data_IF_362927281625
#
_entry.id   IF_362927281625
#
_cell.length_a   1.000
_cell.length_b   1.000
_cell.length_c   1.000
_cell.angle_alpha   90.00
_cell.angle_beta   90.00
_cell.angle_gamma   90.00
#
_symmetry.space_group_name_H-M   'P 1'
#
loop_
_entity.id
_entity.type
_entity.pdbx_description
1 polymer ?
#
# COMPACT_ATOMS: atom_id res chain seq x y z
N UNK A 1 -4.00 -29.77 21.23
CA UNK A 1 -5.43 -29.54 20.52
C UNK A 1 -5.99 -28.31 20.19
N UNK A 2 -4.93 -27.32 18.96
CA UNK A 2 -5.70 -26.20 19.03
C UNK A 2 -7.60 -26.47 18.40
N UNK A 3 -8.37 -25.47 19.18
CA UNK A 3 -9.55 -25.44 19.21
C UNK A 3 -9.81 -24.55 17.22
N UNK A 4 -10.93 -25.27 16.77
CA UNK A 4 -11.40 -24.79 15.53
C UNK A 4 -11.44 -23.50 14.87
N UNK A 5 -11.76 -22.59 16.28
CA UNK A 5 -12.36 -21.40 16.27
C UNK A 5 -10.59 -20.12 16.50
N UNK A 6 -9.70 -21.13 17.07
CA UNK A 6 -8.08 -20.85 16.98
C UNK A 6 -7.78 -20.44 15.81
N UNK A 7 -7.74 -21.20 14.83
CA UNK A 7 -7.39 -21.67 14.24
C UNK A 7 -7.89 -20.86 12.90
N UNK A 8 -9.35 -20.60 12.58
CA UNK A 8 -9.99 -19.01 12.32
C UNK A 8 -9.59 -17.67 12.55
N UNK A 9 -9.12 -17.69 13.56
CA UNK A 9 -8.80 -16.69 14.07
C UNK A 9 -7.09 -16.20 13.71
N UNK A 10 -6.26 -17.09 13.67
CA UNK A 10 -4.94 -17.25 13.29
C UNK A 10 -4.93 -16.84 11.65
N UNK A 11 -5.95 -17.94 10.54
CA UNK A 11 -6.38 -17.45 9.51
C UNK A 11 -6.44 -16.38 9.00
N UNK A 12 -7.17 -15.84 10.44
CA UNK A 12 -8.00 -14.26 9.40
C UNK A 12 -6.67 -13.22 9.98
N UNK A 13 -5.86 -13.26 11.08
CA UNK A 13 -4.50 -12.12 11.31
C UNK A 13 -3.90 -12.51 10.09
N UNK A 14 -3.80 -13.49 8.87
CA UNK A 14 -2.69 -13.52 8.13
C UNK A 14 -3.08 -13.28 6.82
N UNK A 15 -4.27 -12.16 6.88
CA UNK A 15 -4.78 -12.08 5.60
C UNK A 15 -4.85 -10.37 5.83
N UNK A 16 -4.40 -9.81 4.50
CA UNK A 16 -4.71 -8.05 5.03
C UNK A 16 -5.16 -7.79 3.67
N UNK A 17 -6.16 -7.70 3.78
CA UNK A 17 -7.05 -6.92 2.66
C UNK A 17 -8.58 -5.93 3.19
N UNK A 18 -9.06 -5.21 2.18
CA UNK A 18 -9.98 -3.92 2.82
C UNK A 18 -11.15 -4.80 3.12
N UNK A 19 -11.51 -4.23 4.44
CA UNK A 19 -12.61 -4.83 5.09
C UNK A 19 -13.87 -3.53 4.30
N UNK A 20 -15.20 -4.50 4.34
CA UNK A 20 -16.20 -3.69 4.27
C UNK A 20 -16.36 -2.09 5.09
N UNK A 21 -16.87 -1.07 4.65
CA UNK A 21 -16.48 -0.05 5.50
C UNK A 21 -15.99 0.56 5.99
N UNK A 22 -14.38 0.05 5.98
CA UNK A 22 -12.98 0.67 6.84
C UNK A 22 -12.92 2.22 6.47
N UNK A 23 -12.59 2.67 7.40
CA UNK A 23 -12.44 4.22 7.81
C UNK A 23 -10.95 4.99 7.62
N UNK A 24 -10.17 3.43 7.74
CA UNK A 24 -8.52 3.93 8.07
C UNK A 24 -8.32 3.02 7.11
N UNK A 25 -6.77 3.07 7.49
CA UNK A 25 -5.48 2.43 6.19
C UNK A 25 -5.97 0.40 7.09
N UNK A 26 -5.23 -0.18 6.11
CA UNK A 26 -4.84 -1.30 6.32
C UNK A 26 -3.54 -1.51 7.63
N UNK A 27 -3.56 -2.39 8.04
CA UNK A 27 -2.69 -2.66 8.74
C UNK A 27 -1.19 -3.03 7.99
N UNK A 28 -0.07 -1.89 8.77
CA UNK A 28 1.02 -2.10 8.32
C UNK A 28 1.75 -3.16 8.11
N UNK A 29 2.61 -3.59 7.38
CA UNK A 29 3.34 -4.39 6.95
C UNK A 29 4.51 -4.74 6.32
N UNK A 30 4.77 -2.84 6.36
CA UNK A 30 6.39 -2.69 6.09
C UNK A 30 6.43 -1.39 7.02
N UNK A 31 8.10 -1.36 6.95
CA UNK A 31 8.29 0.25 7.87
C UNK A 31 8.25 0.91 7.52
N UNK A 32 7.81 1.45 5.38
CA UNK A 32 7.42 2.72 4.95
C UNK A 32 5.85 2.59 5.15
N UNK A 33 4.92 1.35 5.63
CA UNK A 33 3.42 1.60 5.55
C UNK A 33 3.36 1.98 7.05
N UNK A 34 4.55 1.95 8.44
CA UNK A 34 3.77 2.17 9.83
C UNK A 34 4.33 4.13 9.58
N UNK A 35 5.18 4.45 8.45
CA UNK A 35 5.68 6.06 8.51
C UNK A 35 4.50 6.78 8.20
N UNK A 36 3.57 5.87 7.07
CA UNK A 36 3.01 6.71 6.07
C UNK A 36 1.57 6.69 7.22
N UNK A 37 1.74 5.27 8.21
CA UNK A 37 0.35 5.62 9.44
C UNK A 37 0.48 6.95 10.32
N UNK A 38 1.50 6.81 11.05
CA UNK A 38 2.45 7.97 11.82
C UNK A 38 1.91 9.36 10.87
N UNK A 39 2.71 10.08 9.94
CA UNK A 39 2.54 11.24 9.24
C UNK A 39 0.83 11.19 9.02
N UNK A 40 -0.09 10.05 8.76
CA UNK A 40 -1.43 10.52 8.38
C UNK A 40 -2.01 11.06 9.88
N UNK A 41 -1.39 10.19 11.04
CA UNK A 41 -2.28 10.39 12.13
C UNK A 41 -1.77 12.05 12.82
N UNK A 42 -0.43 12.30 12.20
CA UNK A 42 -0.52 13.58 13.07
C UNK A 42 -1.04 15.14 12.05
N UNK A 43 -1.11 14.62 10.63
CA UNK A 43 -2.00 15.20 10.12
C UNK A 43 -2.85 15.74 10.27
N UNK A 44 -3.75 14.54 10.80
CA UNK A 44 -4.96 14.35 11.26
C UNK A 44 -5.37 15.08 12.78
N UNK A 45 -4.57 14.72 13.19
CA UNK A 45 -4.72 15.47 14.55
C UNK A 45 -4.91 17.12 14.63
N UNK A 46 -4.10 17.42 13.72
CA UNK A 46 -3.88 19.30 13.47
C UNK A 46 -5.11 19.55 12.75
N UNK A 47 -5.63 18.70 11.64
CA UNK A 47 -6.83 18.89 11.12
C UNK A 47 -8.08 18.91 12.22
N UNK A 48 -8.07 18.05 13.36
CA UNK A 48 -9.20 17.91 13.93
C UNK A 48 -8.95 19.21 15.07
N UNK A 49 -7.88 19.97 15.40
CA UNK A 49 -7.72 20.85 16.12
C UNK A 49 -8.16 21.93 15.51
N UNK A 50 -7.79 22.71 13.62
CA UNK A 50 -8.02 23.39 12.85
C UNK A 50 -9.85 23.59 12.46
N UNK A 51 -10.14 22.52 12.59
CA UNK A 51 -11.91 22.31 12.22
C UNK A 51 -12.33 22.25 13.68
N UNK A 52 -11.76 22.34 14.51
CA UNK A 52 -12.58 22.18 16.03
C UNK A 52 -12.99 23.80 15.95
N UNK A 53 -11.49 24.40 16.36
CA UNK A 53 -11.54 25.79 16.22
C UNK A 53 -12.50 26.72 15.38
N UNK A 54 -12.84 26.23 13.72
CA UNK A 54 -13.08 26.83 13.35
C UNK A 54 -14.50 27.17 13.36
N UNK A 55 -15.11 25.47 13.68
CA UNK A 55 -16.51 25.61 13.90
C UNK A 55 -16.69 26.40 15.27
N UNK A 56 -16.02 26.22 16.34
CA UNK A 56 -16.20 26.86 17.21
C UNK A 56 -16.52 28.53 16.79
N UNK A 57 -15.70 29.22 16.14
CA UNK A 57 -15.77 30.86 16.03
C UNK A 57 -16.69 30.90 14.77
N UNK A 58 -17.43 29.99 14.38
CA UNK A 58 -18.21 29.78 13.35
C UNK A 58 -19.93 30.03 14.32
N UNK A 59 -19.85 28.98 15.34
CA UNK A 59 -21.06 28.66 16.37
C UNK A 59 -20.93 30.03 17.06
N UNK A 60 -20.21 30.26 17.55
CA UNK A 60 -19.85 31.70 18.45
C UNK A 60 -20.34 33.16 17.67
N UNK A 61 -19.90 33.17 16.45
CA UNK A 61 -20.55 34.15 15.56
C UNK A 61 -21.99 34.14 15.07
N UNK A 62 -22.74 32.93 15.13
CA UNK A 62 -23.56 32.60 14.97
C UNK A 62 -24.45 32.72 16.12
N UNK A 63 -24.62 32.38 17.49
CA UNK A 63 -25.19 32.62 18.62
C UNK A 63 -24.91 33.60 19.94
N UNK A 64 -23.31 34.93 18.82
CA UNK A 64 -22.95 36.11 20.29
C UNK A 64 -24.37 37.02 19.44
N UNK A 65 -24.35 37.59 20.63
CA UNK A 65 -24.71 39.10 20.03
C UNK A 65 -24.19 40.25 20.51
N UNK A 66 -22.51 40.11 20.26
CA UNK A 66 -21.46 41.38 20.20
C UNK A 66 -21.75 41.76 18.79
N UNK A 67 -22.19 42.39 18.71
CA UNK A 67 -21.43 43.45 17.41
C UNK A 67 -20.82 44.84 17.13
N UNK A 68 -19.80 44.87 16.91
CA UNK A 68 -18.83 45.93 17.25
C UNK A 68 -18.81 46.31 15.80
N UNK A 69 -19.63 47.67 15.71
CA UNK A 69 -19.95 48.78 14.25
C UNK A 69 -18.78 48.92 13.77
N UNK A 70 -17.52 48.73 14.75
CA UNK A 70 -16.06 49.57 14.58
C UNK A 70 -15.13 49.20 13.70
N UNK A 71 -15.16 47.87 14.14
CA UNK A 71 -14.17 46.72 13.89
C UNK A 71 -13.77 46.57 12.48
N UNK A 72 -13.50 47.16 11.87
CA UNK A 72 -13.10 47.40 10.53
C UNK A 72 -11.61 46.47 10.15
N UNK A 73 -10.74 46.85 10.68
CA UNK A 73 -9.25 45.92 10.71
C UNK A 73 -9.28 45.36 11.94
N UNK A 74 -7.68 44.20 11.61
CA UNK A 74 -7.40 43.93 12.84
C UNK A 74 -5.60 43.28 12.66
N UNK A 75 -4.84 44.18 11.95
CA UNK A 75 -3.72 43.78 12.35
C UNK A 75 -3.11 43.18 12.50
N UNK A 76 -2.85 43.09 14.21
CA UNK A 76 -2.19 41.99 15.08
C UNK A 76 -2.75 40.69 14.55
N UNK A 77 -4.40 40.31 14.38
CA UNK A 77 -4.73 39.03 14.17
C UNK A 77 -4.22 38.37 12.66
N UNK A 78 -4.76 39.77 11.63
CA UNK A 78 -4.03 39.16 10.35
C UNK A 78 -2.32 38.29 10.35
N UNK A 79 -1.42 39.30 11.60
CA UNK A 79 0.04 39.01 11.06
C UNK A 79 -0.30 37.22 12.01
N UNK A 80 -1.25 36.88 12.71
CA UNK A 80 -1.12 35.99 13.80
C UNK A 80 -1.53 34.39 12.90
N UNK A 81 -3.14 34.50 12.01
CA UNK A 81 -3.37 33.74 11.55
C UNK A 81 -2.62 33.82 9.87
N UNK A 82 -1.53 34.66 9.50
CA UNK A 82 -0.93 34.16 8.36
C UNK A 82 0.36 33.07 8.94
N UNK A 83 1.06 33.71 10.61
CA UNK A 83 2.40 33.50 10.36
C UNK A 83 1.92 31.71 11.06
N UNK A 84 0.86 31.40 11.54
CA UNK A 84 0.30 29.85 12.66
C UNK A 84 0.36 29.04 11.20
N UNK A 85 -0.12 29.61 10.43
CA UNK A 85 -0.54 27.83 8.71
C UNK A 85 0.96 28.31 8.66
N UNK A 86 1.37 28.90 8.11
CA UNK A 86 2.53 29.04 8.11
C UNK A 86 3.58 28.40 8.33
N UNK A 87 3.74 28.17 10.09
CA UNK A 87 4.61 27.44 10.93
C UNK A 87 3.90 25.69 11.14
N UNK A 88 2.84 25.68 10.89
CA UNK A 88 2.13 24.03 10.67
C UNK A 88 2.54 23.69 9.47
N UNK A 89 2.83 24.40 8.03
CA UNK A 89 3.56 23.83 7.00
C UNK A 89 4.45 23.18 7.12
N UNK A 90 5.51 23.79 7.86
CA UNK A 90 6.73 23.80 8.55
C UNK A 90 6.72 22.47 9.04
N UNK A 91 6.36 22.29 9.97
CA UNK A 91 6.05 21.28 10.75
C UNK A 91 5.82 19.89 10.23
N UNK A 92 4.48 20.22 9.40
CA UNK A 92 4.05 18.82 8.51
C UNK A 92 5.45 18.56 7.30
N UNK A 93 5.95 19.54 6.58
CA UNK A 93 7.11 19.32 6.01
C UNK A 93 8.14 18.32 5.49
N UNK A 94 8.41 18.25 7.31
CA UNK A 94 10.31 17.40 7.62
C UNK A 94 9.61 16.36 7.61
N UNK A 95 8.21 15.74 8.48
CA UNK A 95 8.30 14.55 8.10
C UNK A 95 7.79 13.63 7.05
N UNK A 96 7.38 14.61 6.50
CA UNK A 96 6.97 14.29 4.97
C UNK A 96 8.12 14.27 3.88
N UNK A 97 8.76 15.01 3.97
CA UNK A 97 9.98 14.90 3.13
C UNK A 97 10.67 13.68 3.67
N UNK A 98 11.07 13.18 4.54
CA UNK A 98 11.53 11.98 5.33
C UNK A 98 10.92 10.85 4.86
N UNK A 99 10.09 11.33 4.62
CA UNK A 99 8.95 9.60 4.36
C UNK A 99 9.34 9.38 2.86
N UNK A 100 9.11 10.85 1.91
CA UNK A 100 9.53 10.68 0.59
C UNK A 100 10.87 9.95 0.17
N UNK A 101 11.90 10.33 1.02
CA UNK A 101 13.18 9.73 0.95
C UNK A 101 13.28 8.28 1.31
N UNK A 102 12.38 7.69 1.99
CA UNK A 102 12.28 6.52 2.39
C UNK A 102 11.57 5.70 1.74
N UNK A 103 10.83 6.42 1.07
CA UNK A 103 9.82 5.50 -0.33
C UNK A 103 10.93 5.46 -1.42
N UNK A 104 12.14 6.17 -1.76
CA UNK A 104 12.87 6.20 -2.91
C UNK A 104 13.84 5.44 -2.61
N UNK A 105 14.42 5.10 -1.54
CA UNK A 105 15.65 4.87 -1.32
C UNK A 105 15.20 3.35 -1.44
N UNK A 106 16.24 2.57 -2.47
CA UNK A 106 16.07 1.42 -3.08
C UNK A 106 17.68 1.25 -1.93
N UNK A 107 17.32 0.21 -0.84
CA UNK A 107 18.85 -0.67 -0.48
C UNK A 107 18.75 -1.43 -1.36
N UNK A 108 20.05 -2.40 -0.85
CA UNK A 108 20.69 -3.81 -2.15
C UNK A 108 19.35 -4.73 -1.75
N UNK A 109 18.85 -4.87 -2.65
CA UNK A 109 17.65 -5.95 -2.39
C UNK A 109 18.10 -7.62 -2.16
N UNK A 110 17.67 -8.17 -1.32
CA UNK A 110 18.36 -9.48 -1.43
C UNK A 110 17.29 -10.59 -2.14
N UNK A 111 15.97 -10.27 -3.11
CA UNK A 111 15.06 -10.52 -3.80
C UNK A 111 14.84 -9.73 -5.45
N UNK A 112 15.30 -10.34 -6.03
CA UNK A 112 14.33 -9.35 -7.51
C UNK A 112 13.24 -10.08 -7.82
N UNK A 113 12.06 -9.42 -8.46
CA UNK A 113 10.76 -10.08 -8.87
C UNK A 113 10.30 -8.85 -9.85
N UNK A 114 10.03 -9.29 -10.99
CA UNK A 114 9.76 -8.43 -12.21
C UNK A 114 8.14 -8.65 -12.30
N UNK A 115 7.22 -7.75 -12.04
CA UNK A 115 5.60 -8.05 -12.39
C UNK A 115 5.17 -6.92 -13.94
N UNK A 116 4.79 -7.71 -14.31
CA UNK A 116 4.50 -7.59 -16.07
C UNK A 116 2.54 -7.63 -15.91
N UNK A 117 2.40 -6.36 -15.80
CA UNK A 117 1.01 -6.25 -16.29
C UNK A 117 -0.21 -6.64 -17.49
N UNK A 118 -0.76 -7.36 -17.81
CA UNK A 118 -1.39 -7.16 -19.05
C UNK A 118 -3.07 -6.90 -18.57
N UNK A 119 -3.69 -6.89 -20.01
CA UNK A 119 -5.16 -7.31 -19.79
C UNK A 119 -5.97 -8.27 -19.90
N UNK A 120 -6.51 -9.00 -18.59
CA UNK A 120 -6.21 -8.51 -17.42
C UNK A 120 -5.84 -9.31 -16.58
N UNK A 121 -4.38 -9.81 -16.26
CA UNK A 121 -4.00 -10.84 -15.25
C UNK A 121 -2.42 -9.68 -15.16
N UNK A 122 -1.55 -10.26 -14.30
CA UNK A 122 -0.43 -10.51 -13.96
C UNK A 122 0.72 -11.58 -14.22
N UNK A 123 1.55 -11.17 -14.57
CA UNK A 123 2.80 -12.11 -14.97
C UNK A 123 4.06 -11.83 -13.78
N UNK A 124 4.68 -12.51 -13.25
CA UNK A 124 6.19 -11.98 -12.63
C UNK A 124 6.74 -13.13 -12.73
N UNK A 125 8.69 -12.43 -12.98
CA UNK A 125 9.77 -13.04 -13.49
C UNK A 125 10.49 -12.86 -11.83
N UNK A 126 10.99 -13.98 -11.83
CA UNK A 126 12.51 -13.76 -10.78
C UNK A 126 13.63 -14.29 -11.56
N UNK A 127 14.64 -13.35 -11.41
CA UNK A 127 15.41 -13.28 -12.30
C UNK A 127 16.96 -14.43 -11.63
N UNK A 128 16.81 -13.82 -10.25
CA UNK A 128 18.01 -14.19 -9.23
C UNK A 128 18.66 -15.60 -9.24
N UNK A 129 17.56 -16.17 -9.71
CA UNK A 129 17.59 -18.10 -9.83
C UNK A 129 17.92 -18.64 -11.18
N UNK A 130 18.77 -17.85 -12.51
CA UNK A 130 19.05 -18.45 -13.54
C UNK A 130 19.71 -19.39 -13.30
N UNK A 131 21.03 -19.75 -12.50
CA UNK A 131 21.70 -20.06 -12.52
C UNK A 131 22.01 -21.32 -11.79
N UNK A 132 20.60 -22.27 -10.92
CA UNK A 132 20.46 -23.28 -10.58
C UNK A 132 19.33 -23.93 -11.58
N UNK A 133 18.44 -23.95 -12.40
CA UNK A 133 17.81 -24.16 -14.02
C UNK A 133 18.59 -24.47 -15.27
N UNK A 134 19.78 -23.98 -15.02
CA UNK A 134 20.17 -23.60 -16.10
C UNK A 134 20.03 -22.63 -17.03
N UNK A 135 21.28 -22.33 -17.48
CA UNK A 135 21.67 -20.98 -18.70
C UNK A 135 20.70 -19.87 -19.03
N UNK A 136 19.83 -20.60 -19.58
CA UNK A 136 17.96 -20.04 -20.31
C UNK A 136 16.96 -20.38 -19.10
N UNK A 137 16.29 -20.71 -18.49
CA UNK A 137 15.47 -20.59 -17.44
C UNK A 137 15.06 -19.40 -16.72
N UNK A 138 14.38 -18.75 -16.51
CA UNK A 138 14.01 -17.81 -15.36
C UNK A 138 12.53 -17.96 -15.14
N UNK A 139 12.69 -18.57 -13.45
CA UNK A 139 11.08 -18.48 -13.23
C UNK A 139 9.59 -17.54 -13.84
N UNK A 140 9.17 -17.99 -14.47
CA UNK A 140 8.31 -17.20 -14.55
C UNK A 140 6.52 -17.79 -14.90
N UNK A 141 5.92 -17.12 -14.41
CA UNK A 141 4.03 -17.68 -14.53
C UNK A 141 3.60 -16.89 -14.09
N UNK A 142 2.21 -16.69 -14.55
CA UNK A 142 1.04 -15.94 -14.82
C UNK A 142 0.02 -16.58 -13.37
N UNK A 143 -0.30 -15.08 -12.99
CA UNK A 143 -1.51 -14.61 -12.05
C UNK A 143 -2.70 -14.26 -12.41
N UNK A 144 -3.57 -15.38 -12.37
CA UNK A 144 -5.11 -15.57 -12.71
C UNK A 144 -6.11 -15.23 -11.82
N UNK A 145 -7.22 -13.96 -11.23
CA UNK A 145 -8.24 -13.61 -10.74
C UNK A 145 -9.15 -15.37 -10.35
N UNK A 146 -9.09 -15.80 -9.41
CA UNK A 146 -10.26 -16.87 -9.49
C UNK A 146 -11.52 -16.27 -9.67
N UNK A 147 -12.21 -17.46 -10.78
CA UNK A 147 -13.63 -17.11 -10.59
C UNK A 147 -14.53 -17.00 -9.31
N UNK A 148 -15.60 -17.01 -9.54
CA UNK A 148 -16.45 -16.77 -7.86
C UNK A 148 -17.21 -17.96 -7.76
N UNK A 149 -17.59 -18.81 -8.82
CA UNK A 149 -17.86 -19.84 -8.86
C UNK A 149 -16.91 -21.31 -8.36
N UNK A 150 -15.39 -20.89 -8.42
CA UNK A 150 -14.44 -21.82 -7.80
C UNK A 150 -14.21 -21.63 -6.96
N UNK A 151 -14.14 -20.77 -5.80
CA UNK A 151 -13.19 -20.05 -4.63
C UNK A 151 -14.33 -20.91 -3.73
N UNK A 152 -12.93 -20.89 -2.47
CA UNK A 152 -13.72 -22.00 -1.62
C UNK A 152 -13.66 -21.16 -0.41
N UNK A 153 -14.56 -21.93 0.73
CA UNK A 153 -14.84 -21.40 1.91
C UNK A 153 -13.53 -20.32 2.40
N UNK A 154 -13.86 -19.16 2.50
CA UNK A 154 -13.05 -18.49 3.63
C UNK A 154 -11.70 -17.78 2.21
N UNK A 155 -12.08 -18.19 0.84
CA UNK A 155 -11.52 -17.01 -0.13
C UNK A 155 -12.25 -15.69 0.05
N UNK A 156 -10.86 -14.45 -0.20
CA UNK A 156 -11.59 -13.60 -0.43
C UNK A 156 -11.93 -13.00 -1.86
N UNK A 157 -13.46 -13.22 -2.38
CA UNK A 157 -14.41 -12.79 -3.23
C UNK A 157 -13.23 -11.55 -3.91
N UNK A 158 -12.91 -11.55 -5.36
CA UNK A 158 -12.15 -10.58 -6.35
C UNK A 158 -11.13 -10.44 -6.23
N UNK A 159 -10.15 -11.04 -5.15
CA UNK A 159 -8.78 -10.64 -4.54
C UNK A 159 -8.16 -12.00 -4.81
N UNK A 160 -8.78 -13.24 -5.02
CA UNK A 160 -7.98 -14.66 -4.88
C UNK A 160 -7.56 -14.77 -6.33
N UNK A 161 -6.24 -15.26 -6.27
CA UNK A 161 -5.58 -15.70 -7.33
C UNK A 161 -4.88 -16.93 -7.29
N UNK A 162 -4.83 -17.70 -8.84
CA UNK A 162 -4.73 -18.98 -8.93
C UNK A 162 -2.88 -19.16 -8.03
N UNK A 163 -2.08 -18.30 -9.04
CA UNK A 163 -0.35 -18.01 -8.40
C UNK A 163 -0.29 -16.70 -7.83
N UNK A 164 0.43 -17.00 -6.67
CA UNK A 164 0.54 -16.24 -6.03
C UNK A 164 2.07 -15.30 -6.09
N UNK A 165 2.31 -14.27 -5.97
CA UNK A 165 3.85 -14.04 -6.05
C UNK A 165 3.93 -14.24 -4.34
N UNK A 166 5.51 -15.19 -4.12
CA UNK A 166 6.05 -15.46 -3.16
C UNK A 166 7.07 -14.69 -2.83
N UNK A 167 7.05 -14.60 -0.82
CA UNK A 167 8.45 -13.25 -1.06
C UNK A 167 9.03 -13.96 -0.01
N UNK A 168 10.18 -13.94 0.65
CA UNK A 168 10.34 -14.27 2.19
C UNK A 168 10.15 -12.59 3.37
N UNK A 169 9.75 -12.95 4.17
CA UNK A 169 10.15 -12.16 5.46
C UNK A 169 11.43 -11.37 5.04
N UNK A 170 11.38 -10.30 6.21
CA UNK A 170 12.89 -9.42 6.58
C UNK A 170 13.81 -9.57 5.86
N UNK A 171 13.12 -9.57 4.19
CA UNK A 171 13.96 -9.45 3.28
C UNK A 171 13.94 -8.35 2.43
N UNK A 172 15.02 -7.84 2.13
CA UNK A 172 14.30 -6.18 1.16
C UNK A 172 14.24 -7.36 -0.21
N UNK A 173 12.58 -6.58 -1.09
CA UNK A 173 12.19 -6.67 -2.12
C UNK A 173 12.41 -5.86 -3.13
N UNK A 174 12.83 -5.86 -4.22
CA UNK A 174 12.68 -5.02 -5.32
C UNK A 174 11.64 -5.62 -6.30
N UNK A 175 10.68 -4.58 -6.46
CA UNK A 175 10.02 -4.86 -7.84
C UNK A 175 9.93 -4.42 -8.91
N UNK A 176 10.48 -4.69 -9.88
CA UNK A 176 10.54 -4.56 -11.18
C UNK A 176 9.08 -4.20 -11.81
N UNK A 177 8.50 -2.75 -12.48
CA UNK A 177 6.71 -2.78 -12.71
C UNK A 177 7.68 -2.11 -14.14
N UNK A 178 6.39 -3.05 -14.80
CA UNK A 178 6.25 -3.09 -16.71
C UNK A 178 4.64 -3.29 -17.04
N UNK A 179 4.33 -2.93 -17.74
CA UNK A 179 3.15 -3.11 -18.51
C UNK A 179 3.51 -3.55 -20.39
N UNK A 180 2.55 -4.67 -20.30
CA UNK A 180 2.68 -5.31 -21.68
C UNK A 180 2.33 -4.44 -23.14
N UNK A 181 0.76 -4.24 -22.70
CA UNK A 181 -0.10 -3.77 -23.90
C UNK A 181 -0.60 -1.95 -23.08
N UNK A 182 -1.31 -2.09 -21.95
CA UNK A 182 -1.65 -0.72 -21.75
C UNK A 182 -0.97 -0.16 -20.51
N UNK A 183 -1.22 1.00 -20.06
CA UNK A 183 -1.16 1.45 -18.51
C UNK A 183 -2.36 0.47 -17.33
N UNK A 184 -1.39 -0.20 -16.32
CA UNK A 184 -1.69 -0.43 -15.23
C UNK A 184 -0.86 0.07 -14.07
N UNK A 185 -1.36 -0.08 -12.88
CA UNK A 185 -0.37 0.37 -11.78
C UNK A 185 -0.58 -0.98 -10.62
N UNK A 186 0.63 -1.56 -10.13
CA UNK A 186 0.83 -2.46 -9.07
C UNK A 186 0.66 -2.15 -8.02
N UNK A 187 -0.05 -2.00 -7.17
CA UNK A 187 -0.79 -1.68 -5.80
C UNK A 187 -0.81 -2.82 -4.61
N UNK A 188 -0.08 -2.95 -3.55
CA UNK A 188 -0.46 -3.71 -2.19
C UNK A 188 -0.59 -2.80 -0.98
N UNK A 189 -1.69 -1.84 -0.77
CA UNK A 189 -1.90 -0.79 0.52
C UNK A 189 -0.86 -1.14 1.61
N UNK A 190 -1.53 -2.69 2.38
CA UNK A 190 -0.26 -3.09 3.36
C UNK A 190 0.59 -3.09 3.08
N UNK A 191 2.05 -3.01 2.51
CA UNK A 191 3.25 -2.97 2.23
C UNK A 191 3.57 -1.99 1.97
N UNK A 192 2.74 -0.48 1.34
CA UNK A 192 2.87 1.05 0.76
C UNK A 192 3.54 0.55 -0.30
N UNK A 193 3.02 0.05 -1.37
CA UNK A 193 3.56 -0.10 -2.62
C UNK A 193 2.58 0.07 -3.47
N UNK A 194 2.43 1.15 -4.62
CA UNK A 194 1.86 1.86 -5.64
C UNK A 194 2.82 2.06 -6.61
N UNK A 195 3.28 1.60 -7.88
CA UNK A 195 4.24 1.95 -9.13
C UNK A 195 3.54 1.77 -10.29
N UNK A 196 2.94 2.91 -11.23
CA UNK A 196 2.75 2.26 -12.29
C UNK A 196 3.24 1.30 -13.36
N UNK A 197 2.62 0.31 -14.15
CA UNK A 197 3.35 -0.09 -14.90
C UNK A 197 3.27 0.03 -16.53
N UNK A 198 4.39 1.07 -16.80
CA UNK A 198 4.13 1.75 -18.07
C UNK A 198 4.90 0.35 -19.54
N UNK A 199 3.91 0.42 -20.64
CA UNK A 199 4.57 0.21 -21.49
C UNK A 199 5.52 0.99 -22.30
N UNK A 200 7.10 -0.09 -22.03
CA UNK A 200 8.42 0.29 -22.65
C UNK A 200 9.01 1.24 -21.56
N UNK A 201 8.65 1.11 -20.35
CA UNK A 201 9.34 1.73 -19.51
C UNK A 201 9.06 0.56 -18.12
N UNK A 202 10.45 0.60 -17.65
CA UNK A 202 10.33 -0.28 -16.57
C UNK A 202 11.08 0.65 -15.48
N UNK A 203 9.75 0.41 -14.62
CA UNK A 203 10.30 1.25 -12.73
C UNK A 203 10.17 0.28 -12.18
N UNK A 204 10.84 0.86 -10.86
CA UNK A 204 11.29 0.02 -9.48
C UNK A 204 10.49 0.50 -8.68
N UNK A 205 10.43 -0.59 -7.46
CA UNK A 205 9.52 -0.05 -6.33
C UNK A 205 10.31 -1.42 -5.34
N UNK A 206 10.09 -0.95 -3.89
CA UNK A 206 10.97 -1.74 -3.02
C UNK A 206 9.82 -1.83 -1.66
N UNK A 207 10.46 -3.04 -0.90
CA UNK A 207 9.54 -3.16 0.28
C UNK A 207 10.56 -3.98 1.31
N UNK A 208 9.88 -4.04 2.22
CA UNK A 208 10.34 -5.19 3.31
C UNK A 208 9.19 -5.87 4.27
N UNK A 209 8.81 -7.05 3.71
CA UNK A 209 7.35 -7.53 4.58
C UNK A 209 8.66 -8.17 6.16
N UNK A 210 7.71 -7.28 7.08
CA UNK A 210 7.82 -7.85 8.60
C UNK A 210 7.54 -8.38 9.26
N UNK A 211 6.20 -9.42 8.33
CA UNK A 211 5.75 -10.41 9.22
C UNK A 211 5.08 -11.28 7.80
N UNK A 212 5.02 -12.15 8.29
CA UNK A 212 4.29 -13.80 7.08
C UNK A 212 2.85 -13.06 6.81
N UNK A 213 2.50 -13.84 5.95
CA UNK A 213 0.71 -13.28 5.64
C UNK A 213 0.31 -12.87 4.19
N UNK A 214 -0.72 -13.27 4.14
CA UNK A 214 -1.55 -12.34 2.70
C UNK A 214 -1.35 -11.24 2.40
N UNK A 215 -0.83 -10.62 1.58
CA UNK A 215 -1.24 -8.83 1.15
C UNK A 215 -1.76 -8.83 0.06
N UNK A 216 -2.98 -8.44 -0.15
CA UNK A 216 -3.93 -7.77 -1.24
C UNK A 216 -3.84 -6.93 -1.55
N UNK A 217 -3.79 -6.76 -3.12
CA UNK A 217 -3.47 -5.43 -3.66
C UNK A 217 -4.64 -5.81 -5.35
N UNK A 218 -5.07 -4.95 -5.25
CA UNK A 218 -5.85 -4.06 -7.35
C UNK A 218 -5.14 -3.42 -7.90
N UNK A 219 -4.94 -4.04 -9.26
CA UNK A 219 -4.75 -2.71 -10.23
C UNK A 219 -5.44 -1.42 -9.69
N UNK A 220 -4.44 -0.64 -10.06
CA UNK A 220 -4.63 1.02 -9.46
C UNK A 220 -4.61 2.14 -10.56
N UNK A 221 -4.62 1.65 -11.82
CA UNK A 221 -4.71 2.46 -12.94
C UNK A 221 -5.49 1.80 -14.27
N UNK A 222 -6.55 2.46 -14.77
CA UNK A 222 -7.76 2.17 -15.38
C UNK A 222 -6.93 2.05 -16.51
N UNK A 223 -7.67 0.12 -16.70
CA UNK A 223 -6.92 -0.50 -18.25
C UNK A 223 -7.70 -1.19 -19.08
N UNK A 224 -9.43 -0.59 -18.97
CA UNK A 224 -10.21 -1.00 -19.58
C UNK A 224 -11.53 -1.73 -19.00
N UNK A 225 -11.93 -3.17 -19.67
CA UNK A 225 -13.16 -3.68 -19.06
C UNK A 225 -13.26 -3.98 -17.92
N UNK A 226 -11.98 -5.14 -18.03
CA UNK A 226 -11.70 -5.82 -16.69
C UNK A 226 -10.28 -5.23 -15.74
N UNK A 227 -10.76 -3.74 -15.43
CA UNK A 227 -9.50 -2.87 -14.38
C UNK A 227 -9.95 -3.85 -13.01
N UNK A 228 -10.78 -4.15 -12.30
CA UNK A 228 -11.37 -4.27 -11.14
C UNK A 228 -10.92 -5.87 -10.80
N UNK A 229 -10.60 -7.01 -12.18
CA UNK A 229 -10.94 -7.96 -11.99
C UNK A 229 -9.00 -8.88 -12.15
N UNK A 230 -8.41 -7.96 -12.08
CA UNK A 230 -6.98 -8.56 -12.04
C UNK A 230 -5.99 -8.49 -10.93
N UNK A 231 -6.50 -8.50 -10.22
CA UNK A 231 -5.96 -8.57 -8.23
C UNK A 231 -4.12 -9.14 -7.89
N UNK A 232 -4.08 -8.51 -7.39
CA UNK A 232 -2.03 -8.66 -6.80
C UNK A 232 -2.47 -9.98 -5.54
N UNK A 233 -1.76 -10.93 -5.17
CA UNK A 233 -1.82 -11.45 -3.55
C UNK A 233 0.05 -11.90 -3.80
N UNK A 234 0.35 -11.30 -2.95
CA UNK A 234 1.76 -10.91 -2.67
C UNK A 234 1.87 -12.40 -0.83
N UNK A 235 2.31 -13.61 -1.27
CA UNK A 235 2.40 -14.21 0.24
C UNK A 235 3.92 -14.65 0.71
N UNK A 236 3.62 -13.57 1.57
CA UNK A 236 5.55 -13.42 2.73
C UNK A 236 5.45 -14.82 3.58
N UNK A 237 6.42 -15.45 3.66
CA UNK A 237 6.88 -16.27 3.79
C UNK A 237 7.97 -16.29 4.94
N UNK A 238 8.41 -17.08 5.44
CA UNK A 238 10.14 -17.52 6.07
C UNK A 238 10.94 -17.96 5.41
N UNK A 239 12.20 -17.65 5.53
CA UNK A 239 13.14 -18.22 4.53
C UNK A 239 13.26 -19.30 3.95
N UNK A 240 12.93 -20.28 5.01
CA UNK A 240 13.37 -21.91 5.00
C UNK A 240 12.03 -22.35 3.74
N UNK A 241 10.64 -21.55 3.91
CA UNK A 241 9.56 -22.18 2.96
C UNK A 241 9.21 -21.07 1.36
N UNK A 242 10.26 -20.07 1.48
CA UNK A 242 10.60 -19.36 0.41
C UNK A 242 11.46 -20.80 -0.68
N UNK A 243 12.72 -20.84 0.25
CA UNK A 243 13.71 -22.00 -0.25
C UNK A 243 12.76 -23.20 -1.17
N UNK A 244 11.56 -23.62 -0.01
CA UNK A 244 11.35 -24.87 -0.23
C UNK A 244 10.46 -24.92 -1.77
N UNK A 245 9.38 -23.31 -1.31
CA UNK A 245 8.98 -23.25 -2.55
C UNK A 245 9.76 -23.03 -4.56
N UNK A 246 10.59 -22.36 -4.06
CA UNK A 246 11.72 -22.24 -5.20
C UNK A 246 12.02 -23.55 -5.68
N UNK A 247 12.15 -24.42 -4.63
CA UNK A 247 12.74 -25.81 -5.21
C UNK A 247 11.53 -27.14 -5.39
N UNK A 248 10.38 -27.13 -5.65
CA UNK A 248 9.30 -27.22 -5.65
C UNK A 248 8.48 -26.86 -7.09
N UNK A 249 9.24 -25.80 -8.30
CA UNK A 249 9.22 -25.18 -9.35
C UNK A 249 10.26 -25.83 -10.45
#
# INVERSE_FOLDING_TARGET
MKTPINALLEASLLRDAAEPFQLSFQDAASPVMEEILFLHNQIMFILIIIITAVLWLIIRGLTGQAYHRYLIEGVTIEIVWTIIPAVILVFIAFPSLKLLYLMDEIVEPGVTVKAIGHQWYWSYEYSDYQTTLGEDSTLEFDSYMIPTSDLQSGDLRLLEVDNRMVVPIDTYVRVLVTGADVLHSFAVPSLAIKMDAVPGRLNQTGFLAKRPGLFYGQCSELCGANHSFMPIVIEAVSMDKYISWLSSL
#
